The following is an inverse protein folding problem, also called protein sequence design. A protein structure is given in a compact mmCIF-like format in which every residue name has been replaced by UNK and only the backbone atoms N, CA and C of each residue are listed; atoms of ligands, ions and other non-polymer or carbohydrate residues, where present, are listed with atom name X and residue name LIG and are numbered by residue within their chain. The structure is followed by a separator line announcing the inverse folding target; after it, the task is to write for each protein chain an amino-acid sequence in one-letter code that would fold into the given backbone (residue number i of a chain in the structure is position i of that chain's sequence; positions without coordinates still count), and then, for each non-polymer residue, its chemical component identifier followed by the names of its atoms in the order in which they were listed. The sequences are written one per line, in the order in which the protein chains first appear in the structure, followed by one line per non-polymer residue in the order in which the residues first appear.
data_IF_736502421630
#
_entry.id   IF_736502421630
#
_cell.length_a   1.000
_cell.length_b   1.000
_cell.length_c   1.000
_cell.angle_alpha   90.00
_cell.angle_beta   90.00
_cell.angle_gamma   90.00
#
_symmetry.space_group_name_H-M   'P 1'
#
loop_
_entity.id
_entity.type
_entity.pdbx_description
1 polymer ?
#
# COMPACT_ATOMS: atom_id res chain seq x y z
N UNK A 1 10.25 5.51 13.50
CA UNK A 1 10.09 5.51 12.46
C UNK A 1 8.12 4.95 12.61
N UNK A 2 7.85 5.26 11.70
CA UNK A 2 5.86 4.53 11.70
C UNK A 2 6.18 3.70 10.27
N UNK A 3 4.67 2.93 10.18
CA UNK A 3 4.12 2.58 9.06
C UNK A 3 3.36 3.07 8.43
N UNK A 4 3.58 3.91 7.29
CA UNK A 4 2.62 5.24 7.33
C UNK A 4 1.67 4.43 6.36
N UNK A 5 1.17 3.45 5.57
CA UNK A 5 0.43 2.60 4.55
C UNK A 5 -0.64 1.21 5.49
N UNK A 6 -0.76 1.97 7.01
CA UNK A 6 -1.27 1.18 8.08
C UNK A 6 -2.07 2.48 8.83
N UNK A 7 -1.35 4.01 8.46
CA UNK A 7 -2.12 4.66 9.36
C UNK A 7 -3.55 5.09 9.22
N UNK A 8 -4.00 4.62 7.36
CA UNK A 8 -5.28 5.42 7.38
C UNK A 8 -6.26 4.19 7.23
N UNK A 9 -7.62 4.23 7.51
CA UNK A 9 -8.59 3.50 7.12
C UNK A 9 -8.42 3.15 5.82
N UNK A 10 -8.92 2.30 4.79
CA UNK A 10 -9.08 2.26 3.65
C UNK A 10 -10.01 1.08 3.04
N UNK A 11 -10.37 1.19 2.22
CA UNK A 11 -10.80 -0.23 1.42
C UNK A 11 -10.30 -1.26 1.26
N UNK A 12 -9.96 -2.37 1.21
CA UNK A 12 -9.69 -3.54 1.32
C UNK A 12 -8.98 -3.68 0.13
N UNK A 13 -9.55 -2.77 -1.17
CA UNK A 13 -8.72 -3.09 -2.09
C UNK A 13 -7.56 -2.28 -2.79
N UNK A 14 -7.41 -1.08 -1.69
CA UNK A 14 -6.46 -0.17 -1.81
C UNK A 14 -5.33 -1.14 -0.58
N UNK A 15 -5.53 -1.75 0.18
CA UNK A 15 -4.64 -1.84 1.37
C UNK A 15 -3.51 -3.39 0.81
N UNK A 16 -3.52 -4.12 -0.02
CA UNK A 16 -2.80 -4.94 -0.76
C UNK A 16 -1.85 -4.52 -2.01
N UNK A 17 -0.52 -4.72 -1.43
CA UNK A 17 0.71 -4.19 -2.64
C UNK A 17 1.31 -5.23 -3.25
N UNK A 18 0.74 -6.68 -3.50
CA UNK A 18 1.09 -7.93 -4.14
C UNK A 18 0.02 -8.67 -4.83
N UNK A 19 -0.58 -9.06 -5.47
CA UNK A 19 -1.37 -10.10 -5.95
C UNK A 19 -0.49 -11.60 -6.70
N UNK A 20 -0.91 -12.40 -6.36
CA UNK A 20 -0.66 -13.71 -7.13
C UNK A 20 -0.90 -13.67 -8.26
N UNK A 21 0.13 -14.42 -9.24
CA UNK A 21 0.01 -14.51 -10.54
C UNK A 21 -1.34 -14.94 -11.28
N UNK A 22 -2.58 -15.89 -10.59
CA UNK A 22 -3.86 -16.44 -10.78
C UNK A 22 -4.85 -15.66 -10.09
N UNK A 23 -4.39 -14.14 -9.37
CA UNK A 23 -5.12 -13.73 -8.92
C UNK A 23 -6.03 -13.91 -7.59
N UNK A 24 -5.73 -14.96 -7.65
CA UNK A 24 -6.62 -15.58 -5.76
C UNK A 24 -6.17 -14.96 -4.33
N UNK A 25 -4.90 -14.56 -4.36
CA UNK A 25 -4.56 -13.99 -3.24
C UNK A 25 -3.78 -12.88 -3.45
N UNK A 26 -4.04 -11.80 -2.69
CA UNK A 26 -4.07 -10.34 -2.58
C UNK A 26 -2.82 -9.57 -0.88
N UNK A 27 -1.76 -9.43 -0.79
CA UNK A 27 -1.17 -9.38 0.28
C UNK A 27 -0.58 -8.07 0.40
N UNK A 28 -0.24 -7.72 1.54
CA UNK A 28 0.26 -5.90 1.64
C UNK A 28 1.59 -6.54 2.31
N UNK A 29 2.83 -6.34 1.62
CA UNK A 29 4.28 -6.79 2.10
C UNK A 29 5.43 -5.70 1.22
N UNK A 30 5.12 -4.43 0.94
CA UNK A 30 5.40 -3.59 1.32
C UNK A 30 4.97 -2.23 2.04
N UNK A 31 5.98 -1.90 2.39
CA UNK A 31 5.47 -0.79 3.53
C UNK A 31 6.11 0.64 3.08
N UNK A 32 5.38 1.81 3.49
CA UNK A 32 6.60 2.68 3.69
C UNK A 32 6.32 3.51 4.91
N UNK A 33 7.84 3.63 5.48
CA UNK A 33 8.26 3.36 6.27
C UNK A 33 8.49 5.89 6.14
N UNK A 34 8.04 6.20 7.53
CA UNK A 34 8.55 7.42 7.52
C UNK A 34 9.08 7.77 9.07
N UNK A 35 9.76 9.29 9.61
CA UNK A 35 10.45 10.01 10.35
C UNK A 35 8.88 9.78 11.20
N UNK A 36 8.88 9.50 12.83
CA UNK A 36 7.27 9.94 13.13
C UNK A 36 7.30 11.89 13.78
N UNK A 37 8.85 12.14 13.45
CA UNK A 37 8.49 13.52 13.45
C UNK A 37 7.49 14.23 11.91
N UNK A 38 7.58 13.37 11.08
CA UNK A 38 6.38 14.06 10.07
C UNK A 38 5.31 13.24 9.42
N UNK A 39 4.94 12.26 10.90
CA UNK A 39 3.49 11.88 10.87
C UNK A 39 2.23 13.08 10.51
N UNK A 40 2.35 13.89 11.03
CA UNK A 40 0.80 14.75 10.55
C UNK A 40 1.08 15.61 9.30
N UNK A 41 2.35 15.20 8.55
CA UNK A 41 2.46 16.14 7.25
C UNK A 41 1.89 14.89 6.22
N UNK A 42 1.66 13.79 6.79
CA UNK A 42 0.97 12.39 5.66
C UNK A 42 -0.47 12.43 5.98
N UNK A 43 -1.24 12.81 4.53
CA UNK A 43 -3.07 13.23 4.65
C UNK A 43 -3.35 12.18 4.18
N UNK A 44 -2.73 10.91 3.52
CA UNK A 44 -3.34 9.78 2.83
C UNK A 44 -1.99 8.93 2.24
N UNK A 45 -2.39 7.32 2.41
CA UNK A 45 -1.61 6.73 1.94
C UNK A 45 -2.61 5.21 0.97
N UNK A 46 -2.26 5.37 -0.05
CA UNK A 46 -3.04 3.74 -0.84
C UNK A 46 -2.34 3.45 -1.90
N UNK A 47 -2.65 2.06 -2.25
CA UNK A 47 -2.75 1.58 -3.47
C UNK A 47 -3.30 1.91 -4.47
N UNK A 48 -2.92 1.54 -5.80
CA UNK A 48 -3.07 1.90 -7.12
C UNK A 48 -3.31 0.92 -7.68
N UNK A 49 -4.53 -0.25 -7.32
CA UNK A 49 -4.49 -1.13 -7.99
C UNK A 49 -4.80 -1.27 -9.84
N UNK A 50 -4.14 -1.81 -10.43
CA UNK A 50 -4.42 -1.86 -11.81
C UNK A 50 -3.95 -0.71 -12.83
N UNK A 51 -2.70 -0.34 -11.82
CA UNK A 51 -2.09 0.43 -12.89
C UNK A 51 -0.80 -0.28 -13.56
N UNK A 52 -0.93 -0.01 -15.08
CA UNK A 52 -0.06 -0.78 -15.81
C UNK A 52 1.15 -0.53 -15.64
N UNK A 53 1.69 -1.36 -14.63
CA UNK A 53 3.28 -1.90 -14.14
C UNK A 53 4.19 -3.07 -14.76
N UNK A 54 3.45 -3.70 -15.38
CA UNK A 54 4.10 -4.95 -16.07
C UNK A 54 4.35 -6.04 -14.76
N UNK A 55 4.17 -5.47 -13.44
CA UNK A 55 4.80 -6.45 -12.23
C UNK A 55 3.01 -7.08 -11.64
N UNK A 56 3.35 -7.96 -10.31
CA UNK A 56 2.63 -8.70 -9.54
C UNK A 56 2.67 -7.54 -8.19
N UNK A 57 3.20 -6.52 -8.39
CA UNK A 57 2.74 -5.44 -7.34
C UNK A 57 2.29 -4.16 -7.94
N UNK A 58 1.41 -3.58 -7.30
CA UNK A 58 0.41 -2.60 -6.87
C UNK A 58 1.39 -1.00 -6.56
N UNK A 59 1.07 -0.12 -7.13
CA UNK A 59 1.94 1.00 -6.95
C UNK A 59 1.18 1.65 -6.02
#
# INVERSE_FOLDING_TARGET
MIITNTCFQQPKRRLYTWTTPNGQHRNQIDYILCNRRWKSSITSIKTRPGADCGTDHEL
#
